data_IF_923557068211
#
_entry.id   IF_923557068211
#
_cell.length_a   1.000
_cell.length_b   1.000
_cell.length_c   1.000
_cell.angle_alpha   90.00
_cell.angle_beta   90.00
_cell.angle_gamma   90.00
#
_symmetry.space_group_name_H-M   'P 1'
#
loop_
_entity.id
_entity.type
_entity.pdbx_description
1 polymer ?
#
# COMPACT_ATOMS: atom_id res chain seq x y z
N UNK A 1 16.70 27.53 -10.82
CA UNK A 1 16.65 26.21 -10.72
C UNK A 1 17.46 25.41 -12.50
N UNK A 2 18.15 25.47 -12.55
CA UNK A 2 18.61 24.55 -13.80
C UNK A 2 18.70 23.39 -14.30
N UNK A 3 18.58 22.72 -15.66
CA UNK A 3 18.62 21.84 -15.79
C UNK A 3 19.22 20.85 -14.73
N UNK A 4 20.70 21.04 -14.48
CA UNK A 4 21.41 19.93 -14.30
C UNK A 4 21.15 20.24 -12.39
N UNK A 5 20.69 20.83 -11.63
CA UNK A 5 20.24 20.64 -10.35
C UNK A 5 18.79 20.03 -10.71
N UNK A 6 18.11 19.79 -11.32
CA UNK A 6 17.17 18.73 -11.52
C UNK A 6 17.27 17.26 -11.86
N UNK A 7 18.27 17.34 -13.21
CA UNK A 7 18.79 16.02 -13.63
C UNK A 7 19.59 15.55 -11.99
N UNK A 8 20.35 16.41 -10.96
CA UNK A 8 20.95 15.87 -10.18
C UNK A 8 19.88 15.32 -9.17
N UNK A 9 19.05 15.51 -9.40
CA UNK A 9 17.54 15.12 -8.20
C UNK A 9 16.98 13.73 -8.36
N UNK A 10 16.51 13.78 -9.87
CA UNK A 10 16.74 12.60 -10.29
C UNK A 10 17.32 12.17 -9.77
N UNK A 11 18.63 11.62 -10.59
CA UNK A 11 19.48 10.76 -10.16
C UNK A 11 19.63 10.50 -8.63
N UNK A 12 19.69 11.45 -7.92
CA UNK A 12 19.63 11.19 -6.07
C UNK A 12 18.78 9.98 -5.88
N UNK A 13 17.10 10.45 -6.36
CA UNK A 13 16.00 9.46 -6.12
C UNK A 13 15.77 7.95 -6.69
N UNK A 14 16.45 8.35 -8.09
CA UNK A 14 16.75 7.15 -8.80
C UNK A 14 18.06 5.82 -7.98
N UNK A 15 18.49 6.53 -7.59
CA UNK A 15 20.20 5.97 -6.97
C UNK A 15 19.11 5.61 -5.22
N UNK A 16 18.57 6.05 -4.49
CA UNK A 16 18.02 5.56 -3.24
C UNK A 16 17.26 4.65 -3.33
N UNK A 17 16.61 4.55 -4.51
CA UNK A 17 15.63 3.26 -4.97
C UNK A 17 16.35 2.08 -5.52
N UNK A 18 17.50 1.95 -6.32
CA UNK A 18 18.42 1.07 -6.14
C UNK A 18 18.18 0.91 -8.06
N UNK A 19 17.38 1.74 -8.55
CA UNK A 19 17.10 2.01 -9.79
C UNK A 19 17.96 1.91 -10.81
N UNK A 20 18.59 1.03 -11.95
CA UNK A 20 19.26 1.71 -13.07
C UNK A 20 18.61 2.75 -13.83
N UNK A 21 19.92 3.05 -14.95
CA UNK A 21 19.08 4.25 -15.87
C UNK A 21 17.85 3.66 -16.86
N UNK A 22 18.13 2.01 -16.87
CA UNK A 22 17.60 1.41 -18.43
C UNK A 22 16.20 0.53 -17.49
N UNK A 23 16.09 0.27 -16.14
CA UNK A 23 14.68 0.21 -15.22
C UNK A 23 14.06 1.36 -15.23
N UNK A 24 14.50 2.71 -15.30
CA UNK A 24 14.06 3.71 -14.83
C UNK A 24 13.14 4.14 -16.58
N UNK A 25 13.78 4.24 -17.16
CA UNK A 25 13.46 4.02 -18.35
C UNK A 25 12.36 3.52 -19.52
N UNK A 26 12.50 1.97 -18.85
CA UNK A 26 11.44 0.87 -19.64
C UNK A 26 10.39 1.47 -18.68
N UNK A 27 10.14 1.78 -17.54
CA UNK A 27 9.13 2.13 -16.23
C UNK A 27 8.22 3.34 -16.76
N UNK A 28 8.71 3.96 -17.71
CA UNK A 28 8.17 5.36 -18.25
C UNK A 28 8.28 5.61 -19.94
N UNK A 29 8.66 4.21 -20.36
CA UNK A 29 8.61 4.51 -21.84
C UNK A 29 9.60 5.01 -22.34
N UNK A 30 10.55 5.59 -22.08
CA UNK A 30 11.99 5.89 -22.85
C UNK A 30 13.27 5.35 -22.44
N UNK A 31 14.02 5.31 -23.47
CA UNK A 31 15.33 4.93 -23.54
C UNK A 31 16.05 5.43 -21.97
N UNK A 32 16.93 4.36 -21.42
CA UNK A 32 18.04 4.74 -20.21
C UNK A 32 19.30 6.04 -20.72
N UNK A 33 19.54 6.40 -22.70
CA UNK A 33 20.58 7.02 -22.78
C UNK A 33 19.48 8.72 -22.40
N UNK A 34 18.34 8.57 -22.65
CA UNK A 34 17.34 9.74 -22.57
C UNK A 34 17.22 10.01 -21.11
N UNK A 35 17.47 8.80 -19.76
CA UNK A 35 17.11 9.40 -18.77
C UNK A 35 18.61 9.99 -18.49
N UNK A 36 19.72 9.25 -18.50
CA UNK A 36 21.02 10.16 -18.72
C UNK A 36 21.24 11.17 -18.88
N UNK A 37 21.09 11.83 -20.14
CA UNK A 37 20.40 13.00 -20.59
C UNK A 37 19.79 14.10 -19.68
N UNK A 38 18.47 13.63 -18.90
CA UNK A 38 18.29 14.33 -17.73
C UNK A 38 18.60 14.47 -16.96
N UNK A 39 19.38 13.41 -15.98
CA UNK A 39 20.76 13.73 -15.02
C UNK A 39 21.30 14.38 -15.13
N UNK A 40 22.09 14.62 -16.69
CA UNK A 40 23.25 15.41 -16.96
C UNK A 40 23.05 16.91 -17.30
N UNK A 41 21.45 16.92 -17.43
CA UNK A 41 20.96 18.76 -17.55
C UNK A 41 21.08 18.59 -19.23
N UNK A 42 21.58 17.65 -20.04
CA UNK A 42 21.72 17.48 -21.56
C UNK A 42 20.49 18.09 -22.27
N UNK A 43 19.06 17.85 -21.58
CA UNK A 43 18.04 18.53 -21.97
C UNK A 43 17.53 19.93 -22.00
N UNK A 44 17.87 20.51 -23.53
CA UNK A 44 18.10 21.92 -23.81
C UNK A 44 16.38 22.64 -23.10
N UNK A 45 15.34 21.72 -23.82
CA UNK A 45 14.12 22.30 -23.17
C UNK A 45 13.33 20.73 -22.38
N UNK A 46 13.25 20.82 -21.18
CA UNK A 46 12.64 19.72 -20.27
C UNK A 46 11.07 19.91 -20.55
N UNK A 47 10.78 18.63 -21.02
CA UNK A 47 9.18 18.25 -21.67
C UNK A 47 8.52 17.94 -20.10
N UNK A 48 7.42 19.05 -19.59
CA UNK A 48 6.61 18.45 -18.59
C UNK A 48 6.19 16.70 -18.62
N UNK A 49 5.58 16.22 -19.36
CA UNK A 49 4.80 15.41 -19.29
C UNK A 49 5.97 14.17 -18.96
N UNK A 50 7.24 14.20 -19.54
CA UNK A 50 8.20 13.38 -19.09
C UNK A 50 9.00 13.74 -17.87
N UNK A 51 8.90 14.50 -17.33
CA UNK A 51 9.19 15.05 -15.99
C UNK A 51 7.88 14.38 -14.93
N UNK A 52 6.75 14.78 -15.43
CA UNK A 52 5.96 14.11 -14.82
C UNK A 52 6.14 12.05 -14.09
N UNK A 53 6.33 11.83 -15.50
CA UNK A 53 6.27 10.51 -15.67
C UNK A 53 7.58 9.81 -14.64
N UNK A 54 8.65 10.82 -14.80
CA UNK A 54 9.86 10.39 -13.98
C UNK A 54 9.39 10.57 -12.57
N UNK A 55 8.84 11.63 -12.18
CA UNK A 55 8.40 11.95 -10.69
C UNK A 55 7.44 10.96 -10.14
N UNK A 56 6.20 10.51 -10.86
CA UNK A 56 5.48 9.56 -10.50
C UNK A 56 6.34 8.35 -10.53
N UNK A 57 7.68 7.69 -11.61
CA UNK A 57 8.01 7.06 -11.23
C UNK A 57 8.97 6.59 -10.05
N UNK A 58 9.49 7.65 -9.88
CA UNK A 58 10.11 8.35 -8.46
C UNK A 58 9.66 8.12 -7.15
N UNK A 59 8.11 8.19 -7.55
CA UNK A 59 7.31 8.36 -6.03
C UNK A 59 7.39 9.61 -5.68
N UNK A 60 8.11 10.88 -6.29
CA UNK A 60 7.96 12.29 -5.81
C UNK A 60 6.98 13.32 -6.16
N UNK A 61 7.24 14.42 -5.49
CA UNK A 61 6.17 15.02 -6.12
C UNK A 61 7.16 16.18 -7.33
N UNK A 62 6.44 16.29 -8.53
CA UNK A 62 7.07 16.92 -9.90
C UNK A 62 7.65 18.37 -9.34
N UNK A 63 6.53 18.79 -8.65
CA UNK A 63 6.90 20.43 -8.12
C UNK A 63 8.08 20.19 -7.49
N UNK A 64 8.54 19.36 -6.55
CA UNK A 64 10.04 19.06 -5.65
C UNK A 64 10.83 19.01 -6.65
N UNK A 65 10.49 17.89 -7.58
CA UNK A 65 11.75 18.04 -8.79
C UNK A 65 12.21 19.17 -9.01
N UNK A 66 11.18 19.70 -9.66
CA UNK A 66 11.56 21.08 -10.87
C UNK A 66 11.69 22.65 -9.96
N UNK A 67 11.13 22.72 -8.93
CA UNK A 67 10.69 24.22 -8.08
C UNK A 67 11.47 24.05 -6.74
N UNK A 68 12.58 22.64 -6.24
CA UNK A 68 12.96 22.61 -4.88
C UNK A 68 11.38 22.74 -3.30
N UNK A 69 10.30 22.50 -3.96
CA UNK A 69 9.21 22.70 -2.91
C UNK A 69 9.40 22.11 -1.86
N UNK A 70 8.83 22.46 -0.63
CA UNK A 70 9.49 21.77 0.77
C UNK A 70 9.11 20.31 0.77
N UNK A 71 8.05 19.76 0.01
CA UNK A 71 7.49 18.39 0.12
C UNK A 71 8.39 17.42 -0.55
N UNK A 72 9.23 16.56 -0.61
CA UNK A 72 9.79 15.83 -1.57
C UNK A 72 8.89 14.54 -2.35
N UNK A 73 8.34 13.77 -1.00
CA UNK A 73 7.27 12.94 -1.43
C UNK A 73 6.17 13.19 -1.94
N UNK A 74 5.20 12.34 -2.70
CA UNK A 74 3.90 13.00 -3.43
C UNK A 74 2.87 12.46 -1.82
N UNK A 75 2.42 13.62 -0.71
CA UNK A 75 1.73 13.02 -0.07
C UNK A 75 0.50 12.26 -1.06
N UNK A 76 0.28 11.30 -0.39
CA UNK A 76 -1.51 10.02 -0.97
C UNK A 76 -1.81 11.22 -0.44
N UNK A 77 -2.01 11.88 0.21
CA UNK A 77 -3.07 13.05 1.02
C UNK A 77 -3.06 13.77 -0.13
N UNK A 78 -4.35 13.65 -1.28
CA UNK A 78 -4.48 14.45 -2.06
C UNK A 78 -5.08 14.02 -3.13
N UNK A 79 -5.71 12.76 -3.63
CA UNK A 79 -6.63 12.05 -4.00
C UNK A 79 -7.85 13.20 -2.91
N UNK A 80 -8.70 14.06 -3.96
CA UNK A 80 -9.99 14.89 -3.26
C UNK A 80 -11.17 13.88 -3.87
N UNK A 81 -10.71 12.55 -4.12
CA UNK A 81 -11.46 11.18 -3.44
C UNK A 81 -11.09 10.34 -2.78
N UNK A 82 -11.76 9.55 -1.74
CA UNK A 82 -11.82 8.18 -0.86
C UNK A 82 -11.20 8.04 -0.07
N UNK A 83 -10.88 9.02 0.91
CA UNK A 83 -10.57 9.25 2.55
C UNK A 83 -11.83 9.49 3.19
N UNK A 84 -13.02 8.47 3.38
CA UNK A 84 -14.17 9.05 4.81
C UNK A 84 -13.21 9.55 5.72
N UNK A 85 -14.25 10.61 6.81
CA UNK A 85 -13.85 11.10 7.51
C UNK A 85 -12.96 10.10 8.49
N UNK A 86 -13.80 9.00 8.34
CA UNK A 86 -13.04 7.85 9.64
C UNK A 86 -11.81 7.72 9.71
N UNK A 87 -11.29 7.39 8.12
CA UNK A 87 -10.38 6.93 7.76
C UNK A 87 -9.04 7.64 8.01
N UNK A 88 -9.41 9.37 8.10
CA UNK A 88 -8.46 10.36 8.46
C UNK A 88 -8.40 10.35 9.61
N UNK A 89 -9.59 10.10 11.03
CA UNK A 89 -9.22 9.98 12.23
C UNK A 89 -8.02 8.81 12.81
N UNK A 90 -8.38 7.59 12.15
CA UNK A 90 -6.96 6.46 11.74
C UNK A 90 -5.70 6.86 11.78
N UNK A 91 -5.58 7.65 10.49
CA UNK A 91 -4.36 7.85 10.43
C UNK A 91 -3.68 8.90 11.26
N UNK A 92 -4.64 9.78 12.04
CA UNK A 92 -4.25 10.96 12.72
C UNK A 92 -3.64 10.52 14.02
N UNK A 93 -4.76 9.33 14.29
CA UNK A 93 -3.95 8.26 15.56
C UNK A 93 -2.97 7.60 15.58
N UNK A 94 -3.14 7.19 14.25
CA UNK A 94 -1.51 6.07 14.46
C UNK A 94 -0.28 7.21 14.42
N UNK A 95 -0.48 8.07 13.99
CA UNK A 95 0.75 9.45 13.53
C UNK A 95 1.16 9.81 15.08
N UNK A 96 -0.05 9.89 15.92
CA UNK A 96 0.35 10.50 17.30
C UNK A 96 1.18 9.21 18.30
N UNK A 97 1.48 7.53 17.86
CA UNK A 97 1.89 6.39 18.31
C UNK A 97 3.53 7.06 18.01
N UNK A 98 4.41 6.22 18.50
CA UNK A 98 5.55 6.06 18.75
C UNK A 98 5.99 4.81 17.92
N UNK A 99 6.99 4.84 17.39
CA UNK A 99 7.86 3.54 16.24
C UNK A 99 7.25 2.53 16.49
N UNK A 100 7.41 2.45 17.77
CA UNK A 100 7.45 0.52 18.80
C UNK A 100 6.00 0.34 18.43
N UNK A 101 4.84 1.04 18.58
CA UNK A 101 3.92 0.95 18.86
C UNK A 101 3.02 0.69 17.51
N UNK A 102 3.56 1.79 16.72
CA UNK A 102 3.51 2.12 15.04
C UNK A 102 3.47 0.53 14.73
N UNK A 103 4.64 -0.19 14.71
CA UNK A 103 5.10 -1.53 14.29
C UNK A 103 3.92 -2.79 14.77
N UNK A 104 4.06 -2.25 16.13
CA UNK A 104 2.54 -3.09 16.46
C UNK A 104 1.36 -3.33 16.03
N UNK A 105 1.35 -2.33 15.84
CA UNK A 105 -0.06 -2.27 14.89
C UNK A 105 -0.05 -2.86 13.58
N UNK A 106 0.80 -2.29 13.07
CA UNK A 106 0.92 -2.68 11.28
C UNK A 106 1.27 -4.26 11.80
N UNK A 107 1.74 -4.92 12.66
CA UNK A 107 1.92 -6.29 12.78
C UNK A 107 0.55 -6.84 12.91
N UNK A 108 -0.67 -6.59 13.47
CA UNK A 108 -1.42 -6.52 13.70
C UNK A 108 -2.43 -6.49 12.26
N UNK A 109 -2.65 -5.63 11.73
CA UNK A 109 -3.24 -5.24 10.67
C UNK A 109 -2.63 -6.67 9.49
N UNK A 110 -1.59 -6.62 9.36
CA UNK A 110 -0.94 -7.93 8.65
C UNK A 110 -1.57 -9.38 8.73
N UNK A 111 -1.56 -9.17 10.55
CA UNK A 111 -2.18 -10.56 10.79
C UNK A 111 -3.79 -10.75 10.60
N UNK A 112 -4.44 -10.02 10.84
CA UNK A 112 -6.24 -9.87 10.52
C UNK A 112 -6.49 -9.94 8.46
N UNK A 113 -5.08 -9.30 7.86
CA UNK A 113 -5.27 -9.63 6.67
C UNK A 113 -5.09 -11.27 6.07
N UNK A 114 -4.58 -11.71 6.83
CA UNK A 114 -3.83 -12.99 6.50
C UNK A 114 -4.90 -14.13 6.73
N UNK A 115 -5.30 -13.68 8.31
CA UNK A 115 -6.73 -14.56 8.49
C UNK A 115 -7.69 -14.35 7.72
N UNK A 116 -7.91 -12.92 7.39
CA UNK A 116 -8.99 -12.84 6.57
C UNK A 116 -8.55 -13.59 4.80
N UNK A 117 -7.57 -13.79 4.38
CA UNK A 117 -7.37 -14.48 3.67
C UNK A 117 -8.04 -16.22 3.64
N UNK A 118 -7.31 -16.50 4.54
CA UNK A 118 -7.68 -17.64 4.97
C UNK A 118 -8.97 -18.32 4.63
N UNK A 119 -10.02 -17.55 5.73
CA UNK A 119 -11.19 -17.63 6.12
C UNK A 119 -11.67 -17.70 4.02
N UNK A 120 -11.48 -16.71 2.89
CA UNK A 120 -11.95 -16.77 1.82
C UNK A 120 -11.23 -18.26 1.02
N UNK A 121 -10.19 -18.33 1.22
CA UNK A 121 -9.76 -19.48 0.97
C UNK A 121 -10.28 -20.93 1.25
N UNK A 122 -11.04 -21.00 2.50
CA UNK A 122 -11.91 -21.78 3.05
C UNK A 122 -13.22 -21.96 2.79
N UNK A 123 -13.46 -20.82 2.28
CA UNK A 123 -14.86 -20.31 1.70
C UNK A 123 -15.31 -21.03 0.24
N UNK A 124 -13.99 -20.73 -0.63
CA UNK A 124 -14.16 -21.40 -1.91
C UNK A 124 -13.95 -23.00 -2.09
N UNK A 125 -13.20 -23.22 -1.19
CA UNK A 125 -12.98 -24.45 -1.35
C UNK A 125 -13.93 -25.41 -0.97
N UNK A 126 -15.13 -25.01 -0.18
CA UNK A 126 -16.27 -25.45 0.34
C UNK A 126 -17.32 -25.45 -0.39
N UNK A 127 -17.11 -24.21 -1.71
CA UNK A 127 -18.28 -24.49 -2.30
C UNK A 127 -18.22 -24.97 -3.87
N UNK A 128 -17.12 -25.35 -4.09
CA UNK A 128 -16.12 -26.12 -5.08
C UNK A 128 -16.90 -27.59 -4.94
N UNK A 129 -17.44 -28.20 -3.31
CA UNK A 129 -17.44 -29.73 -3.09
C UNK A 129 -18.99 -29.88 -3.27
N UNK A 130 -19.76 -28.23 -3.03
CA UNK A 130 -21.08 -28.93 -3.43
C UNK A 130 -22.06 -29.68 -4.71
N UNK A 131 -20.83 -29.22 -5.94
CA UNK A 131 -21.23 -29.88 -7.66
C UNK A 131 -21.05 -31.50 -7.60
N UNK A 132 -21.42 -32.71 -7.08
CA UNK A 132 -21.55 -33.58 -8.21
C UNK A 132 -22.16 -34.64 -7.12
N UNK A 133 -22.66 -35.23 -8.02
CA UNK A 133 -23.78 -36.51 -7.04
C UNK A 133 -24.44 -36.88 -5.86
N UNK A 134 -25.51 -37.30 -5.28
CA UNK A 134 -26.17 -37.84 -4.79
C UNK A 134 -26.84 -38.05 -3.49
N UNK A 135 -28.06 -37.34 -3.12
CA UNK A 135 -28.89 -37.13 -1.82
C UNK A 135 -28.31 -37.80 -0.72
N UNK A 136 -28.00 -36.95 0.27
CA UNK A 136 -28.49 -37.05 1.19
C UNK A 136 -28.56 -35.59 2.47
N UNK A 137 -29.78 -35.00 2.41
CA UNK A 137 -29.85 -33.73 3.07
C UNK A 137 -29.03 -33.52 4.12
N UNK A 138 -28.09 -32.45 3.86
CA UNK A 138 -26.78 -32.40 5.03
C UNK A 138 -27.45 -30.53 5.10
N UNK A 139 -28.32 -30.18 4.36
CA UNK A 139 -27.77 -28.60 3.99
C UNK A 139 -28.95 -27.83 5.10
N UNK A 140 -29.31 -28.45 5.78
CA UNK A 140 -29.98 -27.89 7.05
C UNK A 140 -29.12 -27.42 8.61
N UNK A 141 -28.56 -28.55 8.60
CA UNK A 141 -27.68 -27.79 9.91
C UNK A 141 -26.37 -26.99 9.56
N UNK A 142 -26.12 -27.06 8.64
CA UNK A 142 -25.00 -26.08 7.83
C UNK A 142 -25.16 -24.38 7.81
N UNK A 143 -26.64 -24.53 7.60
CA UNK A 143 -27.07 -22.85 7.72
C UNK A 143 -27.55 -22.55 8.64
N UNK A 144 -27.63 -23.57 9.40
CA UNK A 144 -28.38 -23.01 11.06
C UNK A 144 -26.90 -22.72 12.03
N UNK A 145 -25.56 -23.40 11.76
CA UNK A 145 -24.25 -22.32 12.04
C UNK A 145 -23.92 -21.65 11.42
N UNK A 146 -24.51 -21.66 10.44
CA UNK A 146 -23.93 -20.19 9.19
C UNK A 146 -24.86 -19.02 10.20
N UNK A 147 -26.18 -19.00 10.32
CA UNK A 147 -26.38 -17.91 10.82
C UNK A 147 -26.31 -17.50 12.30
N UNK A 148 -25.77 -18.40 13.32
CA UNK A 148 -25.74 -18.11 14.52
C UNK A 148 -24.11 -17.34 14.46
N UNK A 149 -23.10 -17.83 13.58
CA UNK A 149 -21.97 -16.91 13.41
C UNK A 149 -22.35 -15.14 12.86
N UNK A 150 -23.12 -14.99 12.21
CA UNK A 150 -23.43 -13.94 11.65
C UNK A 150 -24.18 -12.74 13.05
N UNK A 151 -24.91 -13.16 13.85
CA UNK A 151 -25.54 -12.44 14.64
C UNK A 151 -24.18 -12.33 15.92
N UNK A 152 -23.57 -13.06 16.27
CA UNK A 152 -22.17 -12.93 16.87
C UNK A 152 -21.21 -11.83 16.03
N UNK A 153 -21.57 -11.63 14.66
CA UNK A 153 -20.75 -10.76 14.33
C UNK A 153 -20.85 -9.00 13.92
N UNK A 154 -21.04 -8.96 15.62
CA UNK A 154 -20.66 -7.62 16.24
C UNK A 154 -19.27 -7.50 16.73
N UNK A 155 -18.33 -6.91 16.10
CA UNK A 155 -16.90 -6.91 17.24
C UNK A 155 -17.23 -6.10 18.15
N UNK A 156 -17.45 -6.51 19.28
CA UNK A 156 -17.49 -5.67 20.88
C UNK A 156 -15.74 -6.41 20.81
N UNK A 157 -14.83 -5.82 21.06
CA UNK A 157 -13.00 -6.16 21.23
C UNK A 157 -13.42 -6.70 22.96
N UNK A 158 -13.59 -7.91 22.99
CA UNK A 158 -13.10 -7.66 24.54
C UNK A 158 -11.92 -7.85 25.02
N UNK A 159 -11.86 -7.77 26.55
CA UNK A 159 -10.59 -7.49 26.98
C UNK A 159 -9.48 -8.79 26.75
N UNK A 160 -10.18 -9.82 26.72
CA UNK A 160 -9.17 -11.03 26.35
C UNK A 160 -8.95 -11.20 24.97
N UNK A 161 -9.36 -10.65 23.56
CA UNK A 161 -8.79 -10.21 22.76
C UNK A 161 -7.51 -9.56 22.64
N UNK A 162 -7.96 -8.20 23.44
CA UNK A 162 -6.71 -7.30 23.87
C UNK A 162 -5.36 -8.32 24.36
N UNK A 163 -5.95 -8.74 25.46
CA UNK A 163 -4.72 -9.70 26.15
C UNK A 163 -4.23 -11.04 25.56
N UNK A 164 -4.70 -11.45 24.52
CA UNK A 164 -4.12 -12.44 23.36
C UNK A 164 -3.41 -11.66 22.63
N UNK A 165 -4.00 -10.29 22.01
CA UNK A 165 -2.75 -9.70 20.84
C UNK A 165 -1.82 -9.43 21.76
N UNK A 166 -2.04 -8.84 23.21
CA UNK A 166 -0.66 -8.66 23.97
C UNK A 166 0.49 -9.39 24.04
N UNK A 167 -0.31 -11.08 23.94
CA UNK A 167 0.78 -11.67 24.48
C UNK A 167 1.84 -12.28 23.14
N UNK A 168 1.23 -12.29 22.15
CA UNK A 168 1.57 -12.64 20.76
C UNK A 168 2.32 -11.98 20.49
N UNK A 169 2.93 -9.88 20.39
CA UNK A 169 3.34 -9.38 20.25
C UNK A 169 4.64 -9.55 20.65
N UNK A 170 4.31 -9.52 21.95
CA UNK A 170 6.44 -9.20 22.69
C UNK A 170 6.64 -10.74 22.72
N UNK A 171 6.16 -11.53 21.99
CA UNK A 171 7.30 -12.36 22.20
C UNK A 171 8.28 -13.26 20.93
N UNK A 172 8.37 -12.49 20.30
CA UNK A 172 9.41 -12.41 19.13
C UNK A 172 10.72 -11.12 18.94
#
# INVERSE_FOLDING_TARGET
>A
MNNLEIGNRIKQVRQEKGLSLRELGEIIGISGATIQRYENGLINRLKLPVIESIANALGVNPSWLIFKSKNKYKTLVNDKNTISSENKDLLNKFNKLSPNRQKRINKFIDMELEEQKEEEMAKESTAAYTGTDGGHSIAAESTQKYNQAEEKSKPKVTKEDLDRIYNKIDKE
#
